data_IF_177515306161
#
_entry.id   IF_177515306161
#
_cell.length_a   1.000
_cell.length_b   1.000
_cell.length_c   1.000
_cell.angle_alpha   90.00
_cell.angle_beta   90.00
_cell.angle_gamma   90.00
#
_symmetry.space_group_name_H-M   'P 1'
#
loop_
_entity.id
_entity.type
_entity.pdbx_description
1 polymer ?
#
# COMPACT_ATOMS: atom_id res chain seq x y z
N UNK A 1 1.87 -15.50 -10.59
CA UNK A 1 1.29 -14.22 -11.25
C UNK A 1 2.78 -14.00 -12.38
N UNK A 2 2.74 -13.51 -13.35
CA UNK A 2 3.48 -13.55 -14.91
C UNK A 2 5.07 -12.95 -14.22
N UNK A 3 5.99 -13.68 -14.52
CA UNK A 3 7.57 -13.19 -13.83
C UNK A 3 7.70 -11.48 -13.92
N UNK A 4 7.16 -10.50 -15.26
CA UNK A 4 7.63 -9.39 -15.87
C UNK A 4 6.54 -8.42 -15.24
N UNK A 5 5.56 -8.92 -14.80
CA UNK A 5 4.33 -8.43 -13.72
C UNK A 5 5.20 -8.30 -12.31
N UNK A 6 5.75 -9.75 -11.91
CA UNK A 6 6.29 -9.20 -10.82
C UNK A 6 7.12 -8.44 -10.56
N UNK A 7 8.16 -8.33 -11.35
CA UNK A 7 9.37 -7.75 -11.14
C UNK A 7 8.62 -5.96 -11.32
N UNK A 8 7.96 -5.74 -12.62
CA UNK A 8 7.46 -4.18 -12.27
C UNK A 8 6.85 -3.89 -11.51
N UNK A 9 6.01 -4.72 -10.60
CA UNK A 9 5.68 -4.00 -9.51
C UNK A 9 6.61 -4.24 -8.31
N UNK A 10 7.57 -4.82 -8.17
CA UNK A 10 8.30 -4.36 -7.09
C UNK A 10 8.89 -3.55 -7.45
N UNK A 11 9.50 -3.17 -8.65
CA UNK A 11 10.36 -1.94 -9.04
C UNK A 11 9.99 -0.67 -8.64
N UNK A 12 8.60 -0.57 -9.16
CA UNK A 12 7.45 1.18 -8.86
C UNK A 12 7.31 0.69 -6.83
N UNK A 13 8.02 -0.53 -6.00
CA UNK A 13 7.93 0.00 -5.07
C UNK A 13 8.72 1.14 -4.17
N UNK A 14 8.62 1.40 -2.76
CA UNK A 14 9.53 2.07 -1.58
C UNK A 14 10.44 1.51 -1.09
N UNK A 15 11.57 1.73 -0.97
CA UNK A 15 13.04 1.63 -0.69
C UNK A 15 12.57 0.30 0.56
N UNK A 16 11.69 0.67 1.65
CA UNK A 16 11.25 -0.07 2.96
C UNK A 16 10.59 -1.16 2.55
N UNK A 17 9.65 -1.28 1.01
CA UNK A 17 9.40 -2.58 0.49
C UNK A 17 10.24 -3.63 -0.18
N UNK A 18 11.42 -2.98 -0.94
CA UNK A 18 12.56 -3.49 -0.82
C UNK A 18 13.26 -4.12 -0.06
N UNK A 19 13.28 -3.66 0.88
CA UNK A 19 14.07 -4.38 2.23
C UNK A 19 13.59 -5.43 2.45
N UNK A 20 12.23 -5.57 2.74
CA UNK A 20 11.43 -6.86 3.18
C UNK A 20 11.29 -7.58 2.44
N UNK A 21 11.28 -7.49 0.90
CA UNK A 21 11.54 -8.44 -0.59
C UNK A 21 12.77 -8.92 -0.13
N UNK A 22 13.67 -8.28 0.22
CA UNK A 22 15.80 -8.83 -0.21
C UNK A 22 15.49 -9.85 1.58
N UNK A 23 14.81 -9.48 2.46
CA UNK A 23 14.56 -10.36 3.95
C UNK A 23 13.58 -11.85 3.08
N UNK A 24 12.80 -11.62 2.66
CA UNK A 24 11.90 -12.58 2.11
C UNK A 24 12.76 -13.75 1.17
N UNK A 25 13.43 -12.95 0.20
CA UNK A 25 15.05 -13.66 -0.87
C UNK A 25 15.99 -14.27 0.23
N UNK A 26 16.08 -13.79 1.37
CA UNK A 26 17.31 -13.89 1.93
C UNK A 26 17.35 -15.19 3.17
N UNK A 27 15.52 -15.49 3.27
CA UNK A 27 15.31 -16.44 4.02
C UNK A 27 15.34 -17.75 3.19
N UNK A 28 14.97 -18.09 1.68
CA UNK A 28 15.27 -18.48 0.79
C UNK A 28 17.41 -19.02 0.36
N UNK A 29 17.95 -20.14 1.54
CA UNK A 29 19.00 -19.72 1.95
C UNK A 29 19.93 -20.30 0.19
N UNK A 30 18.95 -20.93 -0.41
CA UNK A 30 19.39 -20.95 -1.76
C UNK A 30 19.83 -19.89 -3.21
N UNK A 31 18.84 -18.80 -2.65
CA UNK A 31 18.94 -17.74 -3.37
C UNK A 31 20.36 -16.97 -3.48
N UNK A 32 20.99 -17.01 -4.41
CA UNK A 32 22.42 -16.47 -4.84
C UNK A 32 22.10 -14.74 -4.76
N UNK A 33 22.19 -13.80 -4.21
CA UNK A 33 22.05 -12.29 -5.04
C UNK A 33 23.43 -12.12 -4.72
N UNK A 34 23.62 -11.30 -5.46
CA UNK A 34 24.84 -10.42 -6.34
C UNK A 34 24.53 -8.97 -5.52
N UNK A 35 25.62 -8.46 -4.83
CA UNK A 35 24.93 -7.34 -4.35
C UNK A 35 26.13 -5.85 -4.52
N UNK A 36 26.88 -5.36 -4.97
CA UNK A 36 27.10 -4.15 -5.47
C UNK A 36 26.92 -2.40 -4.43
N UNK A 37 27.67 -1.43 -4.51
CA UNK A 37 27.38 -0.38 -3.93
C UNK A 37 26.24 0.22 -4.61
N UNK A 38 25.84 -0.08 -5.37
CA UNK A 38 24.47 0.43 -6.08
C UNK A 38 23.41 -0.41 -5.94
N UNK A 39 23.05 -1.53 -5.02
CA UNK A 39 21.91 -2.28 -4.44
C UNK A 39 22.19 -4.31 -4.76
N UNK A 40 21.14 -4.80 -4.71
CA UNK A 40 21.23 -6.18 -4.86
C UNK A 40 20.50 -6.37 -6.51
N UNK A 41 20.90 -7.66 -6.94
CA UNK A 41 20.20 -7.69 -8.46
C UNK A 41 19.90 -8.97 -8.54
N UNK A 42 18.84 -9.41 -8.63
CA UNK A 42 18.51 -10.12 -8.68
C UNK A 42 17.35 -10.92 -9.75
N UNK A 43 17.93 -12.21 -10.58
CA UNK A 43 17.12 -12.55 -11.61
C UNK A 43 16.03 -13.59 -10.93
N UNK A 44 14.74 -13.40 -11.72
CA UNK A 44 13.62 -13.51 -10.80
C UNK A 44 13.53 -15.15 -11.51
N UNK A 45 14.22 -15.55 -12.91
CA UNK A 45 14.09 -16.86 -13.70
C UNK A 45 14.84 -18.28 -13.05
N UNK A 46 15.68 -17.56 -11.76
CA UNK A 46 16.61 -18.19 -11.42
C UNK A 46 16.06 -18.48 -9.52
N UNK A 47 15.04 -18.16 -9.56
CA UNK A 47 14.32 -18.14 -7.97
C UNK A 47 13.32 -19.61 -8.29
N UNK A 48 13.33 -20.09 -6.89
CA UNK A 48 13.02 -21.26 -6.45
C UNK A 48 11.30 -20.84 -6.41
N UNK A 49 10.11 -21.68 -7.09
CA UNK A 49 8.70 -21.56 -7.04
C UNK A 49 8.25 -20.90 -5.57
N UNK A 50 8.57 -21.75 -4.35
CA UNK A 50 8.51 -21.14 -3.80
C UNK A 50 8.96 -19.92 -2.53
N UNK A 51 9.88 -19.51 -3.32
CA UNK A 51 10.22 -17.94 -2.96
C UNK A 51 9.69 -16.70 -3.93
N UNK A 52 9.24 -17.64 -5.36
CA UNK A 52 8.38 -16.39 -6.03
C UNK A 52 6.99 -16.05 -5.79
N UNK A 53 6.60 -17.55 -4.71
CA UNK A 53 5.30 -17.67 -4.24
C UNK A 53 5.26 -16.99 -3.17
N UNK A 54 6.29 -16.77 -2.52
CA UNK A 54 6.20 -15.65 -0.93
C UNK A 54 6.06 -14.22 -1.35
N UNK A 55 7.02 -13.82 -2.53
CA UNK A 55 6.94 -12.63 -3.19
C UNK A 55 5.63 -12.00 -3.45
N UNK A 56 4.77 -13.06 -4.26
CA UNK A 56 3.53 -12.82 -4.87
C UNK A 56 2.71 -12.81 -2.92
N UNK A 57 2.65 -13.50 -2.33
CA UNK A 57 2.24 -13.26 -1.47
C UNK A 57 2.49 -11.91 -0.61
N UNK A 58 3.67 -11.42 -0.43
CA UNK A 58 3.99 -10.32 0.18
C UNK A 58 2.79 -9.33 -0.51
N UNK A 59 3.30 -9.19 -2.19
CA UNK A 59 2.43 -8.00 -2.70
C UNK A 59 1.51 -8.02 -2.61
N UNK A 60 0.80 -9.54 -2.65
CA UNK A 60 -0.92 -9.15 -2.69
C UNK A 60 -1.37 -8.65 -0.70
N UNK A 61 -0.14 -8.99 -0.35
CA UNK A 61 -0.88 -8.21 1.33
C UNK A 61 -0.43 -6.55 1.29
N UNK A 62 0.42 -6.35 0.61
CA UNK A 62 0.67 -4.86 0.56
C UNK A 62 -0.35 -4.46 -0.27
N UNK A 63 -0.89 -4.81 -1.40
CA UNK A 63 -2.29 -4.13 -2.19
C UNK A 63 -3.60 -4.00 -1.31
N UNK A 64 -3.81 -5.49 -0.35
CA UNK A 64 -4.76 -5.41 0.54
C UNK A 64 -4.65 -3.96 1.51
N UNK A 65 -3.62 -4.11 2.23
CA UNK A 65 -3.45 -3.33 3.07
C UNK A 65 -3.47 -1.61 3.09
N UNK A 66 -3.48 -1.42 1.35
CA UNK A 66 -3.29 -0.12 0.65
C UNK A 66 -5.26 0.21 0.48
N UNK A 67 -5.64 -1.04 -0.36
CA UNK A 67 -7.58 -1.01 -0.21
C UNK A 67 -7.66 -0.36 1.54
N UNK A 68 -7.09 -1.86 2.09
CA UNK A 68 -7.88 -1.25 3.67
C UNK A 68 -7.96 0.09 4.12
N UNK A 69 -6.36 0.67 3.73
CA UNK A 69 -6.50 2.65 4.32
C UNK A 69 -7.28 3.36 3.53
N UNK A 70 -7.03 3.29 2.28
CA UNK A 70 -8.38 4.28 1.42
C UNK A 70 -9.60 3.80 1.65
N UNK A 71 -10.13 2.40 2.12
CA UNK A 71 -11.58 2.21 2.80
C UNK A 71 -11.72 3.59 4.21
N UNK A 72 -10.96 2.89 4.87
CA UNK A 72 -10.79 3.78 5.86
C UNK A 72 -10.82 5.35 5.75
N UNK A 73 -10.10 5.39 5.32
CA UNK A 73 -9.85 6.86 5.06
C UNK A 73 -10.97 7.95 4.46
N UNK A 74 -12.17 6.64 3.27
CA UNK A 74 -13.37 7.30 2.52
C UNK A 74 -13.99 7.02 3.97
N UNK A 75 -14.26 6.26 4.71
CA UNK A 75 -15.41 6.22 5.74
C UNK A 75 -14.90 7.41 6.33
N UNK A 76 -13.76 7.46 6.67
CA UNK A 76 -13.40 8.89 7.81
C UNK A 76 -13.91 9.97 7.54
N UNK A 77 -13.87 10.80 5.90
CA UNK A 77 -14.19 11.41 5.23
C UNK A 77 -15.85 11.68 5.35
N UNK A 78 -16.64 10.69 4.88
CA UNK A 78 -17.85 10.45 4.81
C UNK A 78 -18.72 10.69 5.77
N UNK A 79 -17.82 10.63 7.44
CA UNK A 79 -18.17 10.60 8.33
C UNK A 79 -17.95 12.00 9.18
N UNK A 80 -17.06 12.88 8.67
CA UNK A 80 -16.01 14.26 8.89
C UNK A 80 -17.54 14.89 8.06
N UNK A 81 -17.82 14.73 7.09
CA UNK A 81 -19.15 15.23 5.80
C UNK A 81 -20.45 15.62 6.70
N UNK A 82 -21.03 14.33 6.68
CA UNK A 82 -22.25 13.75 7.41
C UNK A 82 -22.71 14.21 8.60
N UNK A 83 -21.63 14.41 9.96
CA UNK A 83 -22.14 15.08 11.02
C UNK A 83 -21.76 16.13 11.40
N UNK A 84 -20.44 17.00 10.88
CA UNK A 84 -19.84 18.29 11.42
C UNK A 84 -20.11 19.12 10.29
N UNK A 85 -20.51 18.90 9.15
CA UNK A 85 -20.33 19.89 8.18
C UNK A 85 -22.03 20.22 7.75
N UNK A 86 -22.50 19.15 7.89
CA UNK A 86 -24.42 19.26 7.75
C UNK A 86 -24.74 19.86 9.23
N UNK A 87 -24.07 19.73 9.97
CA UNK A 87 -23.93 20.37 11.19
C UNK A 87 -23.98 22.14 11.31
N UNK A 88 -22.65 22.32 11.18
CA UNK A 88 -22.37 23.82 11.24
C UNK A 88 -23.44 24.41 9.90
N UNK A 89 -23.43 24.24 8.68
CA UNK A 89 -24.73 24.64 7.63
C UNK A 89 -26.16 25.00 8.20
N UNK A 90 -26.41 23.58 9.66
CA UNK A 90 -27.74 23.70 9.66
C UNK A 90 -27.76 25.17 11.67
N UNK A 91 -27.00 25.08 11.79
CA UNK A 91 -26.75 25.81 12.90
C UNK A 91 -26.57 27.07 12.52
N UNK A 92 -25.59 27.61 11.33
CA UNK A 92 -25.64 28.69 10.80
C UNK A 92 -26.69 29.55 10.03
N UNK A 93 -27.30 28.35 9.53
CA UNK A 93 -28.82 28.93 8.65
C UNK A 93 -29.97 29.35 10.19
N UNK A 94 -30.15 29.05 11.13
CA UNK A 94 -30.97 29.40 12.39
C UNK A 94 -30.32 30.67 13.14
N UNK A 95 -29.64 30.99 13.14
CA UNK A 95 -29.10 32.15 13.39
C UNK A 95 -28.99 33.39 12.47
N UNK A 96 -28.81 32.87 11.14
CA UNK A 96 -29.12 34.31 9.93
C UNK A 96 -30.69 34.65 9.87
N UNK A 97 -32.21 33.20 10.56
CA UNK A 97 -33.50 33.45 10.46
C UNK A 97 -34.07 34.13 11.78
N UNK A 98 -33.23 34.47 12.73
CA UNK A 98 -33.40 34.34 14.38
C UNK A 98 -32.92 36.75 14.26
N UNK A 99 -31.80 36.64 13.14
CA UNK A 99 -31.30 38.12 13.11
C UNK A 99 -32.32 39.05 12.51
N UNK A 100 -33.26 38.70 11.42
CA UNK A 100 -33.91 39.16 10.37
C UNK A 100 -35.32 39.66 10.88
N UNK A 101 -35.99 39.63 12.21
CA UNK A 101 -36.92 40.57 12.81
C UNK A 101 -36.93 41.95 12.75
#
# INVERSE_FOLDING_TARGET
MDLEILKTKIEKMSKNHHIEILKILKKNGNVKLNENKSGVYVNLSFLPNETLSELENYLNYIEDQEISLITLENQKEEFKNTFFIEKEVKEDTLCYSSISK
#
